data_IF_709486902583
#
_entry.id   IF_709486902583
#
_cell.length_a   1.000
_cell.length_b   1.000
_cell.length_c   1.000
_cell.angle_alpha   90.00
_cell.angle_beta   90.00
_cell.angle_gamma   90.00
#
_symmetry.space_group_name_H-M   'P 1'
#
loop_
_entity.id
_entity.type
_entity.pdbx_description
1 polymer ?
#
# COMPACT_ATOMS: atom_id res chain seq x y z
N UNK A 1 -6.90 -31.01 7.91
CA UNK A 1 -6.35 -29.75 8.92
C UNK A 1 -4.91 -29.31 8.66
N UNK A 2 -3.99 -30.70 8.24
CA UNK A 2 -2.56 -29.44 7.74
C UNK A 2 -3.10 -28.50 6.19
N UNK A 3 -3.98 -28.89 5.35
CA UNK A 3 -4.30 -27.95 4.64
C UNK A 3 -5.05 -26.75 4.79
N UNK A 4 -5.55 -26.57 5.84
CA UNK A 4 -6.21 -25.92 6.47
C UNK A 4 -5.10 -24.62 7.40
N UNK A 5 -4.39 -25.31 7.74
CA UNK A 5 -3.38 -25.09 8.50
C UNK A 5 -2.43 -24.28 7.33
N UNK A 6 -2.10 -24.95 6.46
CA UNK A 6 -1.24 -24.44 5.33
C UNK A 6 -1.84 -23.15 4.97
N UNK A 7 -3.15 -23.10 4.42
CA UNK A 7 -3.82 -21.94 3.78
C UNK A 7 -4.19 -20.59 4.71
N UNK A 8 -3.88 -21.04 6.52
CA UNK A 8 -3.67 -19.53 7.37
C UNK A 8 -2.58 -19.05 7.49
N UNK A 9 -1.50 -19.81 7.60
CA UNK A 9 0.10 -19.78 7.31
C UNK A 9 0.27 -18.97 6.55
N UNK A 10 -0.05 -19.70 4.93
CA UNK A 10 0.09 -19.30 3.39
C UNK A 10 -0.49 -17.71 3.69
N UNK A 11 -1.77 -17.24 4.06
CA UNK A 11 -2.34 -16.10 4.32
C UNK A 11 -1.80 -15.00 5.09
N UNK A 12 -1.09 -15.30 6.01
CA UNK A 12 -0.55 -14.19 6.77
C UNK A 12 0.59 -13.93 6.58
N UNK A 13 1.34 -14.87 6.14
CA UNK A 13 2.88 -14.49 5.26
C UNK A 13 2.48 -13.43 3.74
N UNK A 14 1.69 -14.12 3.07
CA UNK A 14 0.95 -13.41 1.87
C UNK A 14 0.51 -12.09 2.29
N UNK A 15 -0.11 -12.04 3.42
CA UNK A 15 -0.41 -10.70 4.02
C UNK A 15 0.99 -9.58 3.84
N UNK A 16 1.95 -9.92 4.43
CA UNK A 16 3.14 -9.65 4.64
C UNK A 16 3.42 -8.86 3.41
N UNK A 17 3.71 -10.02 2.06
CA UNK A 17 4.13 -10.16 0.75
C UNK A 17 2.41 -8.44 0.10
N UNK A 18 1.31 -8.76 0.29
CA UNK A 18 0.39 -7.78 -0.02
C UNK A 18 0.54 -6.39 0.07
N UNK A 19 1.19 -6.21 1.71
CA UNK A 19 1.23 -4.79 1.99
C UNK A 19 2.45 -4.22 1.35
N UNK A 20 3.80 -4.97 0.96
CA UNK A 20 4.55 -4.49 -0.01
C UNK A 20 4.18 -4.35 -1.35
N UNK A 21 3.63 -5.09 -2.04
CA UNK A 21 3.11 -5.12 -3.22
C UNK A 21 2.01 -3.52 -3.42
N UNK A 22 1.20 -3.23 -2.06
CA UNK A 22 0.40 -1.92 -2.33
C UNK A 22 1.51 -0.89 -2.27
N UNK A 23 2.30 -0.67 -1.15
CA UNK A 23 3.09 0.32 -1.34
C UNK A 23 4.06 0.84 -2.97
N UNK A 24 4.28 -0.82 -2.54
CA UNK A 24 5.07 -0.37 -4.47
C UNK A 24 4.08 0.31 -5.32
N UNK A 25 3.05 -0.08 -5.00
CA UNK A 25 1.93 -0.14 -5.96
C UNK A 25 1.48 2.01 -6.38
N UNK A 26 1.87 2.45 -5.18
CA UNK A 26 1.58 3.85 -4.48
C UNK A 26 3.08 4.82 -5.53
N UNK A 27 4.58 3.88 -5.23
CA UNK A 27 5.15 4.28 -5.43
C UNK A 27 5.97 4.09 -6.78
N UNK A 28 5.15 3.32 -7.72
CA UNK A 28 5.24 2.76 -9.38
C UNK A 28 4.32 4.14 -9.79
N UNK A 29 3.33 4.45 -9.04
CA UNK A 29 2.45 5.39 -9.52
C UNK A 29 3.50 7.01 -9.47
N UNK A 30 3.83 7.20 -8.53
CA UNK A 30 4.41 8.54 -7.87
C UNK A 30 5.72 8.31 -9.08
N UNK A 31 6.53 7.36 -9.48
CA UNK A 31 7.10 7.60 -10.22
C UNK A 31 7.40 7.85 -11.89
N UNK A 32 6.22 7.09 -11.96
CA UNK A 32 5.62 7.76 -13.59
C UNK A 32 4.81 8.86 -13.58
N UNK A 33 4.68 9.63 -12.40
CA UNK A 33 4.37 10.92 -12.59
C UNK A 33 5.04 12.25 -12.41
N UNK A 34 6.09 11.11 -12.27
CA UNK A 34 7.56 11.99 -11.84
C UNK A 34 7.57 12.74 -10.69
N UNK A 35 6.75 12.15 -9.91
CA UNK A 35 7.01 12.52 -8.29
C UNK A 35 8.07 11.85 -7.40
N UNK A 36 8.86 12.67 -7.07
CA UNK A 36 9.90 11.95 -6.11
C UNK A 36 9.36 11.17 -4.59
N UNK A 37 9.76 9.99 -4.44
CA UNK A 37 9.47 9.27 -3.58
C UNK A 37 10.88 9.14 -2.23
N UNK A 38 10.44 9.30 -0.93
CA UNK A 38 11.41 9.42 -0.49
C UNK A 38 11.67 8.63 0.49
N UNK A 39 10.67 7.96 0.42
CA UNK A 39 10.50 6.77 1.59
C UNK A 39 9.20 5.71 1.31
N UNK A 40 9.07 4.35 1.51
CA UNK A 40 8.61 3.53 1.32
C UNK A 40 8.44 3.09 2.89
N UNK A 41 7.47 2.81 3.34
CA UNK A 41 7.38 1.98 4.61
C UNK A 41 6.67 0.75 4.65
N UNK A 42 7.25 -0.21 4.70
CA UNK A 42 6.24 -1.84 4.53
C UNK A 42 6.01 -2.09 6.07
N UNK A 43 5.02 -2.44 6.78
CA UNK A 43 4.75 -2.56 8.26
C UNK A 43 4.62 -1.42 9.54
N UNK A 44 4.85 -1.91 10.26
CA UNK A 44 5.02 -0.90 11.76
C UNK A 44 6.09 -1.52 12.45
N UNK A 45 6.54 -0.89 13.66
CA UNK A 45 7.22 -1.36 14.69
C UNK A 45 8.57 -0.63 14.30
N UNK A 46 9.37 -1.63 14.42
CA UNK A 46 11.14 -1.53 14.68
C UNK A 46 11.32 -2.34 13.16
N UNK A 47 12.57 -0.98 12.81
CA UNK A 47 13.16 -1.38 11.35
C UNK A 47 14.24 -2.62 11.60
N UNK A 48 13.53 -3.66 10.47
CA UNK A 48 14.36 -4.79 10.38
C UNK A 48 15.44 -4.81 10.29
N UNK A 49 15.14 -4.08 8.62
CA UNK A 49 16.05 -3.84 7.39
C UNK A 49 15.78 -2.46 6.41
N UNK A 50 16.85 -1.53 5.63
CA UNK A 50 16.30 -0.62 4.96
C UNK A 50 17.14 -1.02 3.51
N UNK A 51 16.97 -0.60 2.41
CA UNK A 51 17.13 -0.33 1.05
C UNK A 51 16.88 1.13 0.26
N UNK A 52 18.41 1.04 -0.11
CA UNK A 52 17.98 2.36 -1.06
C UNK A 52 17.73 2.18 -2.36
N UNK A 53 16.91 2.50 -3.20
CA UNK A 53 16.48 2.25 -4.11
C UNK A 53 15.97 3.53 -5.20
N UNK A 54 17.40 4.05 -5.78
CA UNK A 54 17.08 5.74 -6.90
C UNK A 54 16.86 6.63 -5.34
N UNK A 55 16.14 7.31 -5.21
CA UNK A 55 15.87 8.56 -3.98
C UNK A 55 15.05 7.88 -3.31
N UNK A 56 14.84 6.97 -3.12
CA UNK A 56 13.40 6.47 -2.35
C UNK A 56 14.06 5.03 -1.36
N UNK A 57 14.15 5.57 0.30
CA UNK A 57 14.33 4.68 0.80
C UNK A 57 13.33 3.97 1.71
N UNK A 58 13.34 2.34 1.23
CA UNK A 58 12.37 1.41 1.28
C UNK A 58 12.87 1.04 2.56
N UNK A 59 12.20 0.77 3.79
CA UNK A 59 12.37 0.14 5.21
C UNK A 59 11.01 -0.81 5.39
N UNK A 60 11.74 -1.90 5.76
CA UNK A 60 11.14 -2.99 6.42
C UNK A 60 10.12 -3.53 7.62
N UNK A 61 9.65 -3.48 8.47
CA UNK A 61 9.72 -3.46 9.60
C UNK A 61 8.91 -4.61 10.09
N UNK A 62 8.85 -4.57 11.51
CA UNK A 62 8.67 -6.24 11.93
C UNK A 62 7.26 -6.50 11.77
N UNK A 63 6.73 -5.72 12.41
CA UNK A 63 5.27 -5.99 12.05
C UNK A 63 4.41 -5.86 10.93
N UNK A 64 3.94 -6.65 10.52
CA UNK A 64 3.20 -6.60 8.90
C UNK A 64 1.78 -6.07 8.92
N UNK A 65 1.47 -5.37 9.21
CA UNK A 65 0.58 -4.39 9.51
C UNK A 65 1.02 -2.71 8.49
N UNK A 66 0.20 -2.19 7.86
CA UNK A 66 0.14 -0.57 6.97
C UNK A 66 1.93 -0.54 6.55
N UNK A 67 1.56 0.34 5.93
CA UNK A 67 2.82 1.11 5.43
C UNK A 67 2.30 2.92 4.70
N UNK A 68 3.55 3.13 4.56
CA UNK A 68 3.14 4.47 3.46
C UNK A 68 4.25 4.72 3.06
N UNK A 69 3.66 5.74 1.46
CA UNK A 69 4.71 6.00 0.54
C UNK A 69 4.67 7.49 1.02
N UNK A 70 5.92 8.07 1.67
CA UNK A 70 6.15 9.31 1.83
C UNK A 70 6.65 9.94 0.49
N UNK A 71 6.30 11.11 0.11
CA UNK A 71 6.67 11.99 -1.37
C UNK A 71 7.22 13.31 -0.72
N UNK A 72 7.73 13.92 -1.49
CA UNK A 72 8.15 15.62 -1.57
C UNK A 72 6.70 16.36 -1.85
N UNK A 73 5.96 17.25 -0.71
CA UNK A 73 5.13 17.56 -1.05
C UNK A 73 5.18 18.94 -1.79
N UNK A 74 5.25 18.81 -3.11
CA UNK A 74 4.89 20.77 -3.42
C UNK A 74 3.67 21.18 -2.80
N UNK A 75 3.56 22.60 -2.81
CA UNK A 75 2.57 23.06 -1.90
C UNK A 75 0.87 23.12 -2.98
N UNK A 76 1.22 22.85 -4.24
CA UNK A 76 0.27 23.00 -5.38
C UNK A 76 -0.25 21.78 -5.92
N UNK A 77 -0.99 20.90 -5.19
CA UNK A 77 -1.59 19.71 -6.13
C UNK A 77 -2.53 20.58 -6.74
N UNK A 78 -2.45 20.62 -8.26
CA UNK A 78 -3.72 21.32 -9.17
C UNK A 78 -4.78 20.49 -8.95
N UNK A 79 -5.97 21.03 -8.44
CA UNK A 79 -7.51 20.97 -8.48
C UNK A 79 -7.95 18.80 -7.91
N UNK A 80 -8.64 19.37 -6.69
CA UNK A 80 -9.41 17.95 -6.07
C UNK A 80 -9.78 16.83 -6.99
N UNK A 81 -10.13 17.10 -8.44
CA UNK A 81 -10.17 16.29 -9.35
C UNK A 81 -10.08 16.22 -10.68
N UNK A 82 -8.30 16.20 -10.80
CA UNK A 82 -7.61 15.52 -11.95
C UNK A 82 -7.26 14.04 -11.60
N UNK A 83 -7.02 13.70 -13.25
CA UNK A 83 -6.09 11.99 -12.70
C UNK A 83 -5.03 12.06 -12.45
N UNK A 84 -4.41 13.16 -12.30
CA UNK A 84 -2.86 13.56 -11.45
C UNK A 84 -3.19 12.78 -9.72
N UNK A 85 -4.04 13.48 -8.99
CA UNK A 85 -4.79 12.91 -7.51
C UNK A 85 -5.42 11.47 -7.70
N UNK A 86 -5.66 11.47 -8.49
CA UNK A 86 -6.35 10.09 -8.34
C UNK A 86 -5.91 8.77 -8.64
N UNK A 87 -5.03 8.61 -9.73
CA UNK A 87 -3.64 7.70 -9.19
C UNK A 87 -2.77 7.66 -8.78
N UNK A 88 -2.57 7.86 -8.00
CA UNK A 88 -1.88 8.19 -6.95
C UNK A 88 -2.60 7.33 -5.87
N UNK A 89 -3.95 7.32 -5.34
CA UNK A 89 -5.04 7.43 -4.59
C UNK A 89 -5.27 5.58 -4.37
N UNK A 90 -5.19 5.49 -5.94
CA UNK A 90 -5.76 3.68 -6.67
C UNK A 90 -4.57 2.82 -6.39
N UNK A 91 -3.34 3.55 -6.46
CA UNK A 91 -2.46 2.45 -7.21
C UNK A 91 -1.89 1.25 -6.04
N UNK A 92 -1.78 1.31 -5.16
CA UNK A 92 -2.10 0.47 -3.97
C UNK A 92 -2.84 -0.52 -4.42
N UNK A 93 -4.29 -0.45 -4.49
CA UNK A 93 -5.31 -0.72 -4.64
C UNK A 93 -5.17 -1.81 -5.73
N UNK A 94 -4.66 -1.13 -7.09
CA UNK A 94 -4.47 -1.69 -8.38
C UNK A 94 -3.76 -2.77 -8.47
N UNK A 95 -2.69 -2.54 -7.76
CA UNK A 95 -1.40 -3.52 -7.96
C UNK A 95 -1.57 -4.72 -7.06
N UNK A 96 -2.31 -4.65 -5.46
CA UNK A 96 -3.11 -5.89 -5.08
C UNK A 96 -3.88 -6.40 -5.82
N UNK A 97 -5.18 -6.04 -6.89
CA UNK A 97 -6.06 -6.96 -7.47
C UNK A 97 -5.30 -7.23 -8.55
N UNK A 98 -4.43 -6.44 -9.27
CA UNK A 98 -3.25 -7.44 -9.94
C UNK A 98 -3.06 -8.79 -10.11
N UNK A 99 -1.92 -8.37 -8.87
CA UNK A 99 -1.36 -9.77 -7.70
C UNK A 99 -2.32 -10.94 -7.36
N UNK A 100 -3.44 -10.13 -7.05
CA UNK A 100 -4.36 -11.11 -6.85
C UNK A 100 -5.03 -12.08 -8.03
N UNK A 101 -4.87 -11.39 -9.47
CA UNK A 101 -5.27 -12.05 -10.51
C UNK A 101 -3.69 -13.10 -10.65
N UNK A 102 -2.87 -12.75 -10.34
CA UNK A 102 -1.59 -13.64 -10.59
C UNK A 102 -1.65 -14.86 -10.09
N UNK A 103 -2.01 -14.81 -8.73
CA UNK A 103 -1.39 -15.58 -7.59
C UNK A 103 -2.64 -16.56 -7.76
N UNK A 104 -3.79 -16.30 -8.41
CA UNK A 104 -4.77 -17.05 -8.12
C UNK A 104 -4.88 -17.75 -9.64
N UNK A 105 -4.39 -16.95 -10.54
CA UNK A 105 -4.57 -17.81 -11.88
C UNK A 105 -3.16 -19.33 -12.02
N UNK A 106 -1.70 -18.80 -11.19
CA UNK A 106 -1.01 -20.14 -11.16
C UNK A 106 -1.56 -21.07 -10.04
N UNK A 107 -2.25 -20.33 -9.13
CA UNK A 107 -2.84 -21.66 -8.81
C UNK A 107 -3.98 -22.76 -9.37
N UNK A 108 -4.76 -21.72 -10.28
CA UNK A 108 -5.14 -22.90 -11.09
C UNK A 108 -4.67 -23.91 -11.83
N UNK A 109 -3.36 -23.96 -11.77
CA UNK A 109 -2.12 -24.88 -12.56
C UNK A 109 -1.37 -25.47 -11.63
N UNK A 110 -1.15 -25.18 -10.22
CA UNK A 110 -0.79 -26.16 -9.36
C UNK A 110 -1.13 -27.13 -8.52
N UNK A 111 -0.61 -28.35 -7.64
CA UNK A 111 -1.00 -28.81 -6.98
C UNK A 111 -0.68 -29.02 -5.98
N UNK A 112 -1.74 -29.59 -4.92
CA UNK A 112 -0.92 -29.91 -3.18
C UNK A 112 -0.91 -28.70 -2.31
N UNK A 113 0.11 -28.66 -1.61
CA UNK A 113 0.29 -27.37 -0.92
C UNK A 113 0.69 -26.27 -1.86
N UNK A 114 1.46 -26.41 -3.03
CA UNK A 114 1.62 -25.41 -3.65
C UNK A 114 0.19 -24.54 -4.10
N UNK A 115 -1.02 -25.19 -4.29
CA UNK A 115 -2.11 -24.72 -5.05
C UNK A 115 -2.52 -23.75 -3.95
N UNK A 116 -2.23 -24.56 -2.44
CA UNK A 116 -2.89 -23.73 -1.19
C UNK A 116 -2.07 -22.51 -0.46
N UNK A 117 -0.76 -22.30 -1.07
CA UNK A 117 -0.25 -21.37 -0.58
C UNK A 117 -0.62 -20.23 -1.47
N UNK A 118 -0.71 -20.30 -3.10
CA UNK A 118 -1.22 -19.16 -4.00
C UNK A 118 -2.35 -18.82 -3.45
N UNK A 119 -3.16 -19.88 -3.44
CA UNK A 119 -4.53 -19.57 -2.90
C UNK A 119 -4.57 -18.62 -1.61
N UNK A 120 -3.76 -18.69 -0.45
CA UNK A 120 -3.45 -17.79 0.55
C UNK A 120 -2.89 -16.16 0.28
N UNK A 121 -2.06 -16.18 -0.81
CA UNK A 121 -1.48 -15.67 -1.23
C UNK A 121 -2.54 -14.61 -1.87
N UNK A 122 -3.12 -15.22 -2.91
CA UNK A 122 -4.31 -14.83 -3.57
C UNK A 122 -5.20 -13.63 -2.86
N UNK A 123 -5.72 -14.78 -1.81
CA UNK A 123 -6.74 -13.88 -0.83
C UNK A 123 -6.27 -12.76 -0.01
N UNK A 124 -5.25 -13.05 0.64
CA UNK A 124 -4.16 -12.00 1.36
C UNK A 124 -4.31 -10.43 0.67
N UNK A 125 -4.34 -10.34 -1.12
CA UNK A 125 -3.84 -9.58 -1.95
C UNK A 125 -6.01 -9.05 -1.93
N UNK A 126 -6.30 -10.34 -1.99
CA UNK A 126 -7.70 -9.67 -2.53
C UNK A 126 -8.34 -9.05 -1.13
N UNK A 127 -8.13 -9.44 0.01
CA UNK A 127 -8.42 -8.75 1.38
C UNK A 127 -7.82 -7.15 1.37
N UNK A 128 -6.15 -7.32 1.16
CA UNK A 128 -5.95 -6.00 1.16
C UNK A 128 -6.18 -4.75 -0.18
N UNK A 129 -6.89 -5.42 -1.09
CA UNK A 129 -7.86 -4.57 -2.13
C UNK A 129 -8.74 -3.94 -1.91
N UNK A 130 -9.77 -4.98 -0.97
CA UNK A 130 -11.05 -4.38 -0.35
C UNK A 130 -11.52 -3.71 0.24
N UNK A 131 -10.39 -3.89 1.37
CA UNK A 131 -10.59 -3.30 2.83
C UNK A 131 -9.75 -1.91 2.55
N UNK A 132 -8.78 -1.52 1.31
CA UNK A 132 -8.35 -0.33 1.18
C UNK A 132 -9.18 0.52 0.15
N UNK A 133 -9.90 -0.28 -0.36
CA UNK A 133 -11.61 0.74 -2.09
C UNK A 133 -12.18 1.06 -0.47
N UNK A 134 -12.44 0.90 0.83
CA UNK A 134 -13.29 1.44 1.30
C UNK A 134 -12.58 2.54 2.12
N UNK A 135 -13.06 3.75 2.21
CA UNK A 135 -11.87 5.34 1.88
C UNK A 135 -12.60 5.55 3.69
N UNK A 136 -12.40 5.12 4.71
CA UNK A 136 -12.26 4.94 6.19
C UNK A 136 -11.48 6.16 6.46
N UNK A 137 -10.14 6.25 6.11
CA UNK A 137 -8.62 6.97 6.54
C UNK A 137 -8.92 7.92 6.03
N UNK A 138 -9.39 8.13 4.58
CA UNK A 138 -9.92 9.49 3.38
C UNK A 138 -10.22 10.59 3.80
N UNK A 139 -11.52 9.89 4.47
CA UNK A 139 -12.24 11.33 5.43
C UNK A 139 -11.64 11.53 6.57
N UNK A 140 -10.69 11.02 6.77
CA UNK A 140 -9.94 11.68 8.27
C UNK A 140 -9.13 12.57 8.32
N UNK A 141 -8.49 11.81 7.12
CA UNK A 141 -6.93 13.31 6.48
C UNK A 141 -7.26 14.38 6.23
N UNK A 142 -8.20 14.27 5.20
CA UNK A 142 -9.07 15.51 4.74
C UNK A 142 -9.50 16.51 5.51
N UNK A 143 -9.93 16.07 6.92
CA UNK A 143 -10.65 17.13 7.75
C UNK A 143 -9.58 17.12 8.57
N UNK A 144 -8.11 16.18 9.10
CA UNK A 144 -7.09 17.04 9.99
C UNK A 144 -6.39 18.35 8.58
N UNK A 145 -6.31 17.48 7.51
CA UNK A 145 -5.80 18.75 6.82
C UNK A 145 -6.12 19.97 6.60
N UNK A 146 -7.40 19.56 6.54
CA UNK A 146 -8.33 21.34 6.34
C UNK A 146 -8.67 21.83 8.11
N UNK A 147 -8.24 21.22 8.90
CA UNK A 147 -8.03 21.85 10.35
C UNK A 147 -6.67 22.45 10.73
N UNK A 148 -5.57 21.73 10.30
CA UNK A 148 -4.36 22.00 10.58
C UNK A 148 -4.18 23.51 9.51
N UNK A 149 -4.77 23.80 8.09
CA UNK A 149 -3.96 24.25 7.32
C UNK A 149 -5.38 26.21 8.05
N UNK A 150 -6.43 25.87 8.18
CA UNK A 150 -7.21 27.22 8.89
C UNK A 150 -6.23 27.22 10.45
N UNK A 151 -5.93 26.75 10.86
CA UNK A 151 -4.99 26.76 12.66
C UNK A 151 -3.39 28.02 11.48
N UNK A 152 -2.76 27.34 10.75
CA UNK A 152 -1.90 27.86 10.11
C UNK A 152 -2.11 29.41 9.39
N UNK A 153 -3.28 29.37 9.24
CA UNK A 153 -3.48 31.12 8.15
C UNK A 153 -4.08 32.09 9.71
N UNK A 154 -4.71 31.56 10.75
CA UNK A 154 -5.09 32.48 11.89
C UNK A 154 -3.71 32.70 12.64
N UNK A 155 -2.76 32.10 12.27
CA UNK A 155 -1.47 32.19 13.18
C UNK A 155 -0.79 33.09 12.03
N UNK A 156 -1.19 32.84 11.16
CA UNK A 156 -0.18 34.21 10.31
C UNK A 156 -0.79 35.77 10.39
N UNK A 157 -1.92 35.91 11.11
CA UNK A 157 -2.59 37.34 10.97
C UNK A 157 -2.94 37.57 12.27
N UNK A 158 -2.33 37.10 13.13
CA UNK A 158 -1.34 38.01 13.92
C UNK A 158 -0.40 38.41 13.89
#
# INVERSE_FOLDING_TARGET
>A
MVEILAFIVSMLMGHYLAIFLHEIGHACVYFSLGIPVTRVNVGSGRILFSIKVRDAVFRFRLFPDGGNCTRFTEPEMPSPFGPRLFLPFIGGPVANAVFFGIFYFFAGHAAGVCKIVLLGFSFANLNSFVTNMIPISAFTSTLTVKAGFRLHQLLKTQ
#
